data_IF_137739549596
#
_entry.id   IF_137739549596
#
_cell.length_a   1.000
_cell.length_b   1.000
_cell.length_c   1.000
_cell.angle_alpha   90.00
_cell.angle_beta   90.00
_cell.angle_gamma   90.00
#
_symmetry.space_group_name_H-M   'P 1'
#
loop_
_entity.id
_entity.type
_entity.pdbx_description
1 polymer ?
#
# COMPACT_ATOMS: atom_id res chain seq x y z
N UNK A 1 10.35 -38.62 6.38
CA UNK A 1 9.92 -38.67 5.23
C UNK A 1 9.82 -37.07 4.70
N UNK A 2 10.54 -36.33 3.88
CA UNK A 2 10.34 -35.15 3.52
C UNK A 2 9.12 -34.99 2.35
N UNK A 3 8.15 -33.78 2.77
CA UNK A 3 6.25 -34.08 2.01
C UNK A 3 7.15 -33.77 0.57
N UNK A 4 6.71 -34.37 -0.55
CA UNK A 4 7.46 -33.95 -2.41
C UNK A 4 6.73 -33.33 -2.31
N UNK A 5 5.83 -32.36 -1.84
CA UNK A 5 4.88 -31.46 -2.17
C UNK A 5 5.48 -29.97 -1.28
N UNK A 6 6.01 -30.38 -0.22
CA UNK A 6 6.46 -29.01 0.37
C UNK A 6 7.70 -28.00 -0.68
N UNK A 7 8.90 -28.57 -1.44
CA UNK A 7 9.06 -27.67 -2.47
C UNK A 7 8.21 -26.53 -3.21
N UNK A 8 7.62 -27.59 -3.76
CA UNK A 8 6.30 -27.02 -4.33
C UNK A 8 5.03 -25.85 -3.97
N UNK A 9 4.74 -26.48 -2.57
CA UNK A 9 4.52 -25.12 -1.81
C UNK A 9 4.96 -24.15 -1.47
N UNK A 10 6.21 -24.46 -0.97
CA UNK A 10 7.13 -22.80 -0.74
C UNK A 10 7.42 -22.06 -1.73
N UNK A 11 7.46 -22.98 -2.97
CA UNK A 11 7.65 -21.90 -4.55
C UNK A 11 6.35 -21.43 -4.69
N UNK A 12 4.94 -21.67 -4.21
CA UNK A 12 3.64 -20.90 -4.31
C UNK A 12 3.59 -19.76 -3.24
N UNK A 13 3.24 -20.43 -2.33
CA UNK A 13 3.79 -19.48 -0.87
C UNK A 13 4.69 -18.32 -1.88
N UNK A 14 6.17 -18.31 -2.04
CA UNK A 14 6.64 -16.86 -2.94
C UNK A 14 6.07 -16.31 -4.13
N UNK A 15 5.58 -16.82 -4.93
CA UNK A 15 4.63 -16.71 -6.06
C UNK A 15 3.53 -15.85 -5.89
N UNK A 16 2.59 -16.50 -4.36
CA UNK A 16 1.63 -15.83 -3.76
C UNK A 16 1.86 -14.11 -3.35
N UNK A 17 3.20 -13.84 -2.42
CA UNK A 17 3.74 -13.09 -1.83
C UNK A 17 4.26 -11.53 -3.05
N UNK A 18 4.67 -12.39 -4.15
CA UNK A 18 4.89 -11.48 -5.29
C UNK A 18 3.22 -10.76 -6.55
N UNK A 19 2.86 -12.13 -6.22
CA UNK A 19 1.53 -11.86 -7.15
C UNK A 19 0.32 -12.44 -6.20
N UNK A 20 -0.22 -11.19 -4.75
CA UNK A 20 -0.95 -12.28 -4.20
C UNK A 20 -2.77 -11.92 -5.27
N UNK A 21 -2.72 -11.10 -6.25
CA UNK A 21 -4.20 -11.57 -6.99
C UNK A 21 -3.97 -12.99 -7.57
N UNK A 22 -3.20 -14.02 -7.29
CA UNK A 22 -3.67 -15.12 -7.51
C UNK A 22 -4.09 -16.16 -6.53
N UNK A 23 -4.40 -15.43 -5.17
CA UNK A 23 -4.44 -15.64 -3.89
C UNK A 23 -6.20 -16.34 -4.01
N UNK A 24 -6.88 -16.02 -5.22
CA UNK A 24 -8.32 -15.62 -4.99
C UNK A 24 -8.80 -16.70 -6.00
N UNK A 25 -7.42 -16.96 -7.03
CA UNK A 25 -7.99 -18.12 -8.22
C UNK A 25 -7.54 -19.31 -7.81
N UNK A 26 -7.06 -19.31 -6.70
CA UNK A 26 -6.47 -20.46 -6.38
C UNK A 26 -7.46 -21.77 -6.53
N UNK A 27 -6.99 -22.83 -7.12
CA UNK A 27 -7.75 -24.22 -7.07
C UNK A 27 -8.29 -24.48 -5.66
N UNK A 28 -9.21 -25.34 -5.40
CA UNK A 28 -9.54 -25.45 -3.98
C UNK A 28 -8.44 -25.76 -2.99
N UNK A 29 -8.14 -27.15 -3.89
CA UNK A 29 -7.04 -27.79 -2.75
C UNK A 29 -5.68 -27.12 -2.26
N UNK A 30 -5.25 -26.07 -3.52
CA UNK A 30 -4.11 -25.16 -2.57
C UNK A 30 -5.29 -23.65 -2.06
N UNK A 31 -6.01 -23.57 -2.14
CA UNK A 31 -6.99 -22.75 -1.16
C UNK A 31 -6.91 -22.59 0.29
N UNK A 32 -7.12 -24.03 0.84
CA UNK A 32 -6.80 -24.45 1.95
C UNK A 32 -6.12 -24.14 2.69
N UNK A 33 -4.90 -24.85 2.43
CA UNK A 33 -3.50 -24.56 2.98
C UNK A 33 -2.88 -22.95 2.60
N UNK A 34 -3.89 -22.04 1.95
CA UNK A 34 -2.82 -20.51 1.58
C UNK A 34 -4.25 -20.12 2.87
N UNK A 35 -5.23 -19.87 2.99
CA UNK A 35 -6.25 -19.96 4.02
C UNK A 35 -5.51 -19.74 5.13
N UNK A 36 -5.17 -21.26 5.86
CA UNK A 36 -4.28 -21.35 6.90
C UNK A 36 -3.12 -20.87 7.11
N UNK A 37 -2.21 -20.68 6.24
CA UNK A 37 -1.65 -20.11 6.20
C UNK A 37 -1.41 -18.43 6.48
N UNK A 38 -2.63 -17.93 5.90
CA UNK A 38 -2.76 -16.51 6.12
C UNK A 38 -3.26 -16.18 7.48
N UNK A 39 -4.02 -17.08 7.67
CA UNK A 39 -4.87 -17.14 9.22
C UNK A 39 -3.76 -16.74 10.68
N UNK A 40 -2.89 -17.81 10.41
CA UNK A 40 -1.75 -18.00 10.90
C UNK A 40 -0.98 -16.66 10.90
N UNK A 41 -0.41 -16.35 9.80
CA UNK A 41 0.70 -15.07 9.82
C UNK A 41 0.08 -13.89 9.84
N UNK A 42 -1.65 -13.87 9.73
CA UNK A 42 -2.51 -12.40 9.75
C UNK A 42 -2.96 -12.02 11.64
N UNK A 43 -2.45 -13.29 12.31
CA UNK A 43 -2.84 -13.42 13.88
C UNK A 43 -1.94 -13.19 14.53
N UNK A 44 -0.84 -13.41 13.94
CA UNK A 44 0.94 -13.18 14.65
C UNK A 44 1.20 -11.54 14.81
N UNK A 45 0.86 -11.65 13.50
CA UNK A 45 1.28 -10.14 12.90
C UNK A 45 -0.10 -9.16 13.95
N UNK A 46 -1.17 -9.62 14.23
CA UNK A 46 -2.06 -8.35 14.92
C UNK A 46 -1.57 -8.44 16.50
N UNK A 47 -1.01 -10.06 16.87
CA UNK A 47 -0.35 -9.76 18.33
C UNK A 47 0.47 -8.83 18.58
N UNK A 48 1.98 -8.80 17.38
CA UNK A 48 2.93 -7.94 17.44
C UNK A 48 3.14 -6.71 17.43
N UNK A 49 1.73 -6.20 16.83
CA UNK A 49 1.60 -5.10 16.15
C UNK A 49 0.40 -4.33 16.06
N UNK A 50 0.15 -2.82 16.19
CA UNK A 50 -1.09 -2.27 16.87
C UNK A 50 -1.55 -2.18 14.72
N UNK A 51 -2.30 -3.19 14.49
CA UNK A 51 -2.78 -3.76 13.31
C UNK A 51 -3.98 -4.50 13.46
N UNK A 52 -5.00 -3.90 12.37
CA UNK A 52 -6.27 -4.37 11.99
C UNK A 52 -6.61 -5.07 10.61
N UNK A 53 -6.93 -6.36 10.88
CA UNK A 53 -6.82 -7.24 9.15
C UNK A 53 -8.26 -7.74 8.82
N UNK A 54 -8.87 -7.04 7.68
CA UNK A 54 -9.92 -7.38 7.85
C UNK A 54 -9.89 -8.74 6.86
N UNK A 55 -11.41 -9.37 6.45
CA UNK A 55 -11.76 -11.00 6.26
C UNK A 55 -11.19 -10.57 4.85
N UNK A 56 -10.48 -12.20 4.58
CA UNK A 56 -10.53 -12.45 3.35
C UNK A 56 -9.03 -11.69 2.44
N UNK A 57 -8.09 -11.38 3.44
CA UNK A 57 -7.15 -10.68 2.84
C UNK A 57 -5.56 -11.82 2.35
N UNK A 58 -4.62 -10.68 1.72
CA UNK A 58 -3.79 -11.15 1.61
C UNK A 58 -2.38 -10.90 2.15
N UNK A 59 -1.52 -10.95 3.66
CA UNK A 59 -0.60 -10.50 3.58
C UNK A 59 0.81 -10.59 3.36
N UNK A 60 1.40 -10.27 2.60
CA UNK A 60 2.89 -11.03 2.11
C UNK A 60 3.88 -11.34 3.54
N UNK A 61 3.89 -12.20 4.05
CA UNK A 61 5.22 -12.59 5.12
C UNK A 61 6.43 -11.84 4.63
N UNK A 62 7.19 -11.15 3.73
CA UNK A 62 8.04 -10.52 3.26
C UNK A 62 7.56 -8.72 3.18
N UNK A 63 6.41 -8.70 3.42
CA UNK A 63 6.15 -6.92 4.26
C UNK A 63 6.69 -6.79 5.22
N UNK A 64 7.17 -5.39 5.29
CA UNK A 64 7.43 -4.92 6.62
C UNK A 64 6.77 -3.90 7.04
N UNK A 65 6.22 -4.19 8.14
CA UNK A 65 4.27 -3.78 8.67
C UNK A 65 4.90 -3.06 10.08
N UNK A 66 5.14 -1.68 10.11
CA UNK A 66 5.24 -1.15 11.39
C UNK A 66 3.87 -0.16 11.88
N UNK A 67 3.41 -0.85 12.76
CA UNK A 67 2.07 0.18 13.72
C UNK A 67 2.69 0.30 15.22
N UNK A 68 3.63 0.94 15.83
CA UNK A 68 3.70 1.11 16.97
C UNK A 68 2.69 1.64 17.71
N UNK A 69 2.82 1.82 18.89
CA UNK A 69 1.59 2.42 19.61
C UNK A 69 1.18 3.50 19.47
N UNK A 70 -0.12 3.78 19.24
CA UNK A 70 -0.28 5.37 18.61
C UNK A 70 -0.08 5.40 16.79
N UNK A 71 0.27 4.01 16.43
CA UNK A 71 0.73 4.41 14.53
C UNK A 71 -0.17 3.44 14.16
N UNK A 72 -1.62 3.17 14.40
CA UNK A 72 -2.07 2.14 14.13
C UNK A 72 -2.29 2.14 12.42
N UNK A 73 -2.58 0.86 12.27
CA UNK A 73 -3.07 0.64 10.42
C UNK A 73 -3.98 -0.28 10.74
N UNK A 74 -4.73 0.40 9.50
CA UNK A 74 -6.41 -0.50 9.36
C UNK A 74 -6.19 -1.09 8.09
N UNK A 75 -6.97 -2.68 7.66
CA UNK A 75 -6.66 -2.60 6.26
C UNK A 75 -8.15 -3.44 6.50
N UNK A 76 -9.10 -2.85 5.25
CA UNK A 76 -10.17 -3.43 4.76
C UNK A 76 -10.33 -5.06 4.48
N UNK A 77 -11.71 -5.44 4.50
CA UNK A 77 -11.76 -6.64 3.22
C UNK A 77 -11.05 -7.00 2.23
N UNK A 78 -11.05 -8.09 1.50
CA UNK A 78 -10.31 -8.47 0.44
C UNK A 78 -9.33 -7.69 -0.03
N UNK A 79 -8.66 -7.14 0.96
CA UNK A 79 -7.06 -6.65 0.34
C UNK A 79 -6.17 -7.14 0.79
N UNK A 80 -4.95 -6.71 -0.61
CA UNK A 80 -3.50 -7.44 -0.32
C UNK A 80 -2.84 -6.41 -0.36
N UNK A 81 -1.76 -7.07 0.55
CA UNK A 81 -0.62 -6.43 0.75
C UNK A 81 0.74 -7.39 0.04
N UNK A 82 1.40 -6.43 -0.91
CA UNK A 82 2.57 -7.83 -1.59
C UNK A 82 3.67 -7.82 -1.08
N UNK A 83 4.65 -8.61 -1.52
CA UNK A 83 6.36 -8.78 -0.83
C UNK A 83 7.33 -7.29 -0.69
N UNK A 84 7.64 -7.06 -0.18
CA UNK A 84 8.97 -6.00 0.22
C UNK A 84 8.11 -4.54 0.10
N UNK A 85 7.11 -4.28 0.56
CA UNK A 85 6.36 -3.44 1.07
C UNK A 85 6.80 -2.99 2.19
N UNK A 86 7.19 -1.50 2.58
CA UNK A 86 7.38 -1.22 3.98
C UNK A 86 5.92 0.05 3.98
N UNK A 87 5.54 -0.79 5.20
CA UNK A 87 4.07 0.17 5.56
C UNK A 87 4.45 0.56 7.07
N UNK A 88 3.99 2.01 7.51
CA UNK A 88 5.03 2.77 8.36
C UNK A 88 3.88 2.95 8.96
N UNK A 89 2.75 2.60 9.93
CA UNK A 89 1.42 3.66 9.91
C UNK A 89 1.63 5.13 10.64
N UNK A 90 0.77 6.20 11.20
CA UNK A 90 -0.86 5.43 10.89
C UNK A 90 -1.11 5.35 9.35
N UNK A 91 -1.99 3.93 8.96
CA UNK A 91 -2.34 4.04 7.61
C UNK A 91 -3.97 3.68 7.65
N UNK A 92 -5.22 4.57 7.36
CA UNK A 92 -6.35 3.82 6.88
C UNK A 92 -6.68 3.42 5.81
N UNK A 93 -6.56 1.41 5.37
CA UNK A 93 -6.63 1.00 4.06
C UNK A 93 -7.90 0.68 3.93
N UNK A 94 -8.97 0.73 3.36
CA UNK A 94 -9.98 0.49 2.75
C UNK A 94 -10.04 -0.80 2.32
N UNK A 95 -11.29 -1.41 1.95
CA UNK A 95 -11.25 -2.71 1.36
C UNK A 95 -11.53 -2.63 -0.35
N UNK A 96 -10.95 -3.98 -0.52
CA UNK A 96 -10.63 -4.65 -2.10
C UNK A 96 -9.83 -3.84 -2.74
N UNK A 97 -8.33 -3.13 -1.94
CA UNK A 97 -7.06 -2.77 -2.21
C UNK A 97 -6.22 -3.45 -2.62
N UNK A 98 -5.50 -3.27 -3.38
CA UNK A 98 -3.92 -3.48 -4.18
C UNK A 98 -3.15 -3.01 -3.62
N UNK A 99 -1.96 -3.28 -2.92
CA UNK A 99 -0.54 -2.78 -2.86
C UNK A 99 0.55 -3.86 -3.52
N UNK A 100 0.86 -3.26 -4.39
CA UNK A 100 2.08 -4.36 -5.44
C UNK A 100 3.27 -3.94 -4.69
N UNK A 101 4.26 -5.26 -5.08
CA UNK A 101 5.67 -5.30 -4.67
C UNK A 101 6.55 -4.00 -4.32
N UNK A 102 7.25 -3.54 -3.48
CA UNK A 102 8.42 -2.18 -3.18
C UNK A 102 7.59 -1.50 -2.92
N UNK A 103 5.96 -1.14 -2.29
CA UNK A 103 5.48 -0.35 -2.31
C UNK A 103 6.16 0.88 -1.37
N UNK A 104 6.05 1.93 -0.48
CA UNK A 104 6.93 2.46 0.42
C UNK A 104 5.72 3.44 0.96
N UNK A 105 4.84 3.15 1.73
CA UNK A 105 3.49 4.14 2.77
C UNK A 105 4.43 4.47 4.03
N UNK A 106 4.53 5.53 4.15
CA UNK A 106 4.93 6.17 5.38
C UNK A 106 3.89 7.21 6.07
N UNK A 107 3.08 7.27 6.77
CA UNK A 107 2.15 7.90 7.93
C UNK A 107 2.26 9.35 8.03
N UNK A 108 3.77 9.33 8.50
CA UNK A 108 4.30 10.40 8.68
C UNK A 108 3.51 10.75 10.32
N UNK A 109 3.35 12.08 10.76
CA UNK A 109 2.20 12.25 11.96
C UNK A 109 0.96 11.99 11.73
N UNK A 110 0.14 12.34 10.41
CA UNK A 110 -1.26 12.56 9.93
C UNK A 110 -1.28 11.20 9.27
N UNK A 111 -0.90 10.31 8.81
CA UNK A 111 -1.13 9.05 7.84
C UNK A 111 -1.74 9.07 6.86
N UNK A 112 -1.78 8.05 6.31
CA UNK A 112 -2.26 7.94 4.87
C UNK A 112 -3.60 7.24 4.92
N UNK A 113 -4.40 7.68 4.25
CA UNK A 113 -5.75 7.49 3.60
C UNK A 113 -5.88 6.58 2.51
N UNK A 114 -6.60 5.73 2.11
CA UNK A 114 -6.85 5.03 1.07
C UNK A 114 -8.29 4.47 1.28
N UNK A 115 -9.29 5.03 0.18
CA UNK A 115 -10.56 4.76 0.34
C UNK A 115 -10.40 3.18 -0.11
N UNK A 116 -11.31 2.58 -0.30
CA UNK A 116 -11.87 0.87 -1.22
C UNK A 116 -11.64 1.05 -2.54
N UNK A 117 -10.95 0.31 -3.32
CA UNK A 117 -10.90 -0.45 -4.72
C UNK A 117 -9.53 0.61 -4.63
N UNK A 118 -8.55 1.22 -4.32
CA UNK A 118 -7.40 1.92 -4.84
C UNK A 118 -6.35 1.04 -5.32
N UNK A 119 -5.68 0.78 -6.74
CA UNK A 119 -4.63 -0.15 -6.63
C UNK A 119 -3.55 0.04 -7.08
N UNK A 120 -2.42 0.14 -6.49
CA UNK A 120 -1.56 0.88 -6.56
C UNK A 120 -0.37 0.00 -6.87
N UNK A 121 0.44 0.11 -7.95
CA UNK A 121 0.77 -0.79 -8.88
C UNK A 121 2.68 -0.61 -8.08
N UNK A 122 3.33 -1.42 -8.48
CA UNK A 122 4.80 -2.06 -7.60
C UNK A 122 5.80 -0.64 -7.68
N UNK A 123 6.14 -0.55 -6.51
CA UNK A 123 7.28 0.50 -6.39
C UNK A 123 6.59 2.07 -6.52
N UNK A 124 5.64 2.31 -6.05
CA UNK A 124 5.00 3.18 -5.68
C UNK A 124 5.85 3.77 -4.12
N UNK A 125 5.68 5.31 -4.05
CA UNK A 125 6.12 5.50 -2.90
C UNK A 125 5.60 7.17 -1.97
N UNK A 126 4.69 6.94 -0.91
CA UNK A 126 3.46 7.82 -0.23
C UNK A 126 4.08 8.17 0.89
N UNK A 127 4.74 9.71 0.69
CA UNK A 127 5.57 9.87 2.04
C UNK A 127 4.65 11.13 2.24
N UNK A 128 3.91 10.85 3.80
CA UNK A 128 3.18 12.02 4.32
C UNK A 128 3.84 13.06 5.67
N UNK A 129 4.93 13.05 5.38
CA UNK A 129 5.27 14.01 6.07
C UNK A 129 6.55 14.26 5.05
N UNK A 130 7.51 15.85 5.19
CA UNK A 130 8.06 16.53 4.57
C UNK A 130 9.11 17.61 5.59
N UNK A 131 10.50 17.81 4.67
CA UNK A 131 11.14 18.56 5.71
C UNK A 131 10.89 19.80 5.42
N UNK A 132 11.35 20.66 6.43
CA UNK A 132 11.71 22.35 6.45
C UNK A 132 12.70 22.44 5.08
N UNK A 133 12.70 23.62 4.43
CA UNK A 133 13.37 24.14 3.15
C UNK A 133 14.09 25.24 3.34
N UNK A 134 14.02 25.98 4.36
CA UNK A 134 14.09 27.45 4.53
C UNK A 134 16.05 27.03 4.28
N UNK A 135 16.71 28.65 4.28
CA UNK A 135 18.25 28.64 4.04
C UNK A 135 19.14 28.87 5.06
N UNK A 136 18.15 29.40 5.91
CA UNK A 136 18.79 29.63 7.10
C UNK A 136 19.42 28.77 8.18
N UNK A 137 19.21 27.65 8.38
CA UNK A 137 19.56 26.56 8.87
C UNK A 137 19.06 25.16 7.97
N UNK A 138 20.27 24.23 8.54
CA UNK A 138 20.10 22.78 7.78
C UNK A 138 19.12 21.88 8.42
N UNK A 139 18.67 21.45 6.72
CA UNK A 139 17.59 20.28 6.42
C UNK A 139 17.02 19.78 8.00
N UNK A 140 18.28 19.15 8.40
CA UNK A 140 17.74 17.77 9.58
C UNK A 140 17.64 18.88 10.78
N UNK A 141 18.10 19.91 10.91
CA UNK A 141 17.38 20.59 11.99
C UNK A 141 16.04 21.83 11.96
N UNK A 142 15.40 21.40 10.56
CA UNK A 142 14.04 21.88 10.14
C UNK A 142 12.98 20.89 10.87
N UNK A 143 12.24 22.02 11.07
CA UNK A 143 11.19 21.09 11.21
C UNK A 143 10.01 20.15 10.31
N UNK A 144 9.87 19.13 11.14
CA UNK A 144 8.94 17.83 9.97
C UNK A 144 7.41 18.41 10.10
N UNK A 145 7.09 18.49 8.89
CA UNK A 145 5.84 18.81 8.37
C UNK A 145 4.85 17.76 8.12
N UNK A 146 3.70 17.50 8.39
CA UNK A 146 2.84 15.93 8.43
C UNK A 146 1.75 16.89 8.13
N UNK A 147 1.07 16.75 7.21
CA UNK A 147 -0.21 17.22 5.92
C UNK A 147 -0.95 15.92 5.94
N UNK A 148 -0.39 14.59 5.64
CA UNK A 148 -0.98 13.61 5.08
C UNK A 148 -1.25 13.46 3.59
N UNK A 149 -1.85 12.15 3.48
CA UNK A 149 -2.42 11.75 1.86
C UNK A 149 -3.57 11.10 1.81
N UNK A 150 -4.44 11.34 1.11
CA UNK A 150 -5.76 11.16 0.66
C UNK A 150 -5.80 10.84 -0.51
N UNK A 151 -6.42 9.03 -0.82
CA UNK A 151 -6.36 8.91 -2.07
C UNK A 151 -7.55 7.97 -2.16
N UNK A 152 -8.55 8.87 -2.82
CA UNK A 152 -10.44 7.87 -2.88
C UNK A 152 -10.39 7.39 -3.72
N UNK A 153 -11.50 6.64 -3.86
CA UNK A 153 -12.02 5.04 -4.33
C UNK A 153 -12.00 5.35 -5.55
N UNK A 154 -11.29 4.07 -6.01
CA UNK A 154 -11.42 3.46 -7.28
C UNK A 154 -10.33 4.79 -8.07
N UNK A 155 -9.22 5.17 -7.35
CA UNK A 155 -7.99 5.57 -7.54
C UNK A 155 -6.53 4.01 -8.36
N UNK A 156 -6.01 4.21 -9.34
CA UNK A 156 -5.48 3.94 -9.91
C UNK A 156 -3.42 4.34 -10.24
N UNK A 157 -2.98 4.14 -8.92
CA UNK A 157 -1.41 4.41 -9.55
C UNK A 157 -0.16 3.84 -10.37
N UNK A 158 -0.29 4.17 -11.16
CA UNK A 158 0.79 3.41 -12.10
C UNK A 158 2.21 3.01 -11.32
N UNK A 159 3.18 2.19 -11.72
CA UNK A 159 4.42 1.50 -11.27
C UNK A 159 5.22 3.24 -11.16
N UNK A 160 5.95 3.16 -9.68
CA UNK A 160 6.78 4.54 -9.92
C UNK A 160 6.44 5.51 -9.66
N UNK A 161 4.79 5.67 -9.09
CA UNK A 161 4.34 6.66 -8.80
C UNK A 161 4.74 7.67 -7.04
N UNK A 162 5.19 8.54 -7.49
CA UNK A 162 5.77 9.31 -5.82
C UNK A 162 4.60 9.90 -5.58
N UNK A 163 4.21 10.28 -4.74
CA UNK A 163 3.13 11.18 -3.50
C UNK A 163 3.73 12.13 -2.39
N UNK A 164 3.12 13.17 -2.84
CA UNK A 164 3.57 14.01 -1.33
C UNK A 164 2.84 14.64 -0.21
N UNK A 165 3.38 14.51 0.62
CA UNK A 165 3.21 14.69 1.96
C UNK A 165 2.02 16.11 1.35
N UNK A 166 0.55 16.37 1.76
CA UNK A 166 -0.57 17.01 2.05
C UNK A 166 -1.47 16.41 0.66
N UNK A 167 -1.04 15.85 -0.27
CA UNK A 167 -2.05 15.53 -1.53
C UNK A 167 -3.54 14.82 -1.58
N UNK A 168 -4.22 15.38 -1.96
CA UNK A 168 -5.89 14.28 -2.35
C UNK A 168 -5.86 14.29 -3.34
N UNK A 169 -5.70 12.85 -3.34
CA UNK A 169 -6.49 12.47 -4.98
C UNK A 169 -7.48 11.86 -5.30
N UNK A 170 -8.71 12.62 -5.98
CA UNK A 170 -10.06 12.65 -6.00
C UNK A 170 -10.42 10.64 -6.36
N UNK A 171 -11.44 10.73 -6.39
CA UNK A 171 -12.43 9.09 -7.06
C UNK A 171 -11.82 9.15 -8.22
N UNK A 172 -11.97 7.84 -9.17
CA UNK A 172 -11.58 7.45 -9.78
C UNK A 172 -10.61 8.12 -11.07
N UNK A 173 -9.74 8.46 -10.49
CA UNK A 173 -8.47 9.52 -10.75
C UNK A 173 -7.39 8.13 -11.24
N UNK A 174 -6.37 8.32 -12.36
CA UNK A 174 -5.29 7.74 -12.71
C UNK A 174 -4.57 8.71 -12.96
N UNK A 175 -3.50 8.06 -12.55
CA UNK A 175 -1.81 8.17 -12.35
C UNK A 175 -1.07 7.32 -12.79
N UNK A 176 -0.58 8.23 -14.15
CA UNK A 176 0.49 7.49 -15.13
C UNK A 176 1.46 6.75 -14.33
N UNK A 177 2.32 5.78 -15.08
CA UNK A 177 3.50 5.41 -14.64
C UNK A 177 4.59 6.47 -13.82
N UNK A 178 5.49 6.21 -13.32
CA UNK A 178 6.82 6.99 -13.39
C UNK A 178 6.10 8.72 -13.10
N UNK A 179 5.00 8.98 -12.17
CA UNK A 179 4.74 10.22 -11.97
C UNK A 179 5.09 10.65 -10.98
N UNK A 180 4.79 12.04 -10.67
CA UNK A 180 5.39 12.67 -8.88
C UNK A 180 4.06 13.50 -8.77
N UNK A 181 3.52 12.76 -7.86
CA UNK A 181 1.88 13.70 -7.43
C UNK A 181 2.49 14.59 -6.55
N UNK A 182 2.34 16.20 -6.79
CA UNK A 182 2.79 17.20 -6.08
C UNK A 182 1.61 17.97 -5.40
N UNK A 183 0.69 18.10 -6.39
CA UNK A 183 -0.42 18.47 -5.85
C UNK A 183 -1.97 17.62 -6.06
N UNK A 184 -2.96 18.62 -5.53
CA UNK A 184 -3.83 17.54 -5.48
C UNK A 184 -4.52 17.72 -7.00
N UNK A 185 -5.47 16.00 -7.07
CA UNK A 185 -5.93 15.75 -8.40
C UNK A 185 -7.22 15.50 -8.03
N UNK A 186 -8.47 16.26 -9.48
CA UNK A 186 -9.52 16.00 -9.17
C UNK A 186 -10.11 14.75 -9.94
N UNK A 187 -11.30 14.53 -9.27
CA UNK A 187 -11.55 13.22 -9.52
C UNK A 187 -11.90 13.05 -10.75
N UNK A 188 -12.16 11.48 -11.39
CA UNK A 188 -11.83 11.03 -12.70
C UNK A 188 -10.45 11.52 -13.69
N UNK A 189 -9.81 12.03 -13.23
CA UNK A 189 -8.39 12.78 -13.71
C UNK A 189 -7.70 11.83 -14.44
N UNK A 190 -7.05 11.42 -15.23
CA UNK A 190 -5.95 10.90 -16.06
C UNK A 190 -4.92 12.05 -15.86
N UNK A 191 -3.69 11.82 -15.36
CA UNK A 191 -2.51 12.62 -15.12
C UNK A 191 -1.40 11.32 -15.48
N UNK A 192 -0.07 12.57 -15.72
CA UNK A 192 1.29 12.19 -16.30
C UNK A 192 1.76 12.69 -15.70
N UNK A 193 3.08 12.41 -15.37
CA UNK A 193 4.78 13.36 -15.75
C UNK A 193 5.46 13.49 -14.15
N UNK A 194 6.42 14.33 -13.66
CA UNK A 194 7.49 14.50 -13.46
C UNK A 194 7.10 16.55 -13.33
N UNK A 195 6.63 17.15 -12.32
CA UNK A 195 5.11 17.05 -11.47
C UNK A 195 4.06 16.61 -12.78
N UNK A 196 3.30 15.61 -11.88
CA UNK A 196 2.10 15.24 -13.00
C UNK A 196 1.47 15.91 -13.19
N UNK A 197 0.96 16.40 -14.96
CA UNK A 197 -0.29 17.00 -15.10
C UNK A 197 -1.38 16.53 -15.71
N UNK A 198 -2.82 16.75 -16.09
CA UNK A 198 -3.77 16.63 -16.78
C UNK A 198 -3.38 16.20 -17.81
N UNK A 199 -3.98 15.07 -18.45
CA UNK A 199 -3.78 14.80 -19.59
C UNK A 199 -5.19 14.40 -20.59
N UNK A 200 -6.20 13.94 -19.91
CA UNK A 200 -7.52 14.09 -19.88
C UNK A 200 -8.48 13.63 -18.84
N UNK A 201 -9.99 13.52 -19.13
CA UNK A 201 -10.59 12.81 -18.00
C UNK A 201 -10.66 11.47 -18.44
N UNK A 202 -11.44 10.57 -17.41
CA UNK A 202 -11.55 9.32 -17.68
C UNK A 202 -13.53 9.61 -17.85
N UNK A 203 -13.40 8.70 -18.69
CA UNK A 203 -15.29 8.45 -19.03
C UNK A 203 -15.38 7.55 -18.40
#
# INVERSE_FOLDING_TARGET
MTDPLLKYREQHKHRLNYMPWLYWSLKPKNRMWAEAWQQEYQAYLMEMETVEIGQNCFISPLAHIFAEPGRKIIIGDNTFIAADCTLHGPLDIGSEVAINHHCILDGGRVGIKLDDQVRIAAYCHLYAFDHGMALSDPIYQQPVRSRGIEIGRDVWLGAHVGVKDGVKIGAHAVVGMNSMVTKDIAERSIVAGNPAQLIRLRD
#
